data_IF_782952750435
#
_entry.id   IF_782952750435
#
_cell.length_a   1.000
_cell.length_b   1.000
_cell.length_c   1.000
_cell.angle_alpha   90.00
_cell.angle_beta   90.00
_cell.angle_gamma   90.00
#
_symmetry.space_group_name_H-M   'P 1'
#
loop_
_entity.id
_entity.type
_entity.pdbx_description
1 polymer ?
#
# COMPACT_ATOMS: atom_id res chain seq x y z
N UNK A 1 -49.28 -45.27 38.60
CA UNK A 1 -48.66 -44.61 37.07
C UNK A 1 -48.37 -42.97 37.05
N UNK A 2 -47.14 -42.59 36.83
CA UNK A 2 -47.32 -40.90 36.86
C UNK A 2 -46.78 -40.37 35.67
N UNK A 3 -47.40 -39.41 35.10
CA UNK A 3 -47.67 -38.90 34.13
C UNK A 3 -46.61 -38.01 33.86
N UNK A 4 -45.38 -38.46 32.92
CA UNK A 4 -44.72 -37.22 32.13
C UNK A 4 -45.61 -36.16 31.56
N UNK A 5 -44.72 -35.11 32.46
CA UNK A 5 -44.55 -33.98 32.45
C UNK A 5 -44.82 -33.15 31.21
N UNK A 6 -45.05 -32.56 30.43
CA UNK A 6 -44.87 -31.55 29.49
C UNK A 6 -44.16 -30.90 29.79
N UNK A 7 -42.67 -30.53 28.58
CA UNK A 7 -41.77 -29.33 28.96
C UNK A 7 -42.47 -28.05 28.69
N UNK A 8 -41.59 -27.29 29.34
CA UNK A 8 -42.02 -25.81 29.37
C UNK A 8 -42.40 -25.30 28.30
N UNK A 9 -42.46 -23.82 27.88
CA UNK A 9 -42.49 -23.32 26.52
C UNK A 9 -40.79 -22.35 26.48
N UNK A 10 -40.52 -22.17 27.67
CA UNK A 10 -39.30 -21.81 28.28
C UNK A 10 -38.02 -22.33 27.44
N UNK A 11 -38.36 -23.38 27.01
CA UNK A 11 -36.65 -24.36 26.40
C UNK A 11 -36.81 -24.47 24.89
N UNK A 12 -37.73 -24.05 24.35
CA UNK A 12 -37.88 -23.63 23.04
C UNK A 12 -36.79 -23.00 22.69
N UNK A 13 -35.55 -23.12 22.41
CA UNK A 13 -34.67 -22.77 22.14
C UNK A 13 -34.44 -21.46 21.24
N UNK A 14 -33.50 -20.77 22.16
CA UNK A 14 -32.74 -19.59 21.18
C UNK A 14 -32.37 -19.70 20.30
N UNK A 15 -33.59 -19.80 19.08
CA UNK A 15 -32.86 -20.26 17.80
C UNK A 15 -32.03 -19.38 17.01
N UNK A 16 -30.45 -19.62 17.39
CA UNK A 16 -29.60 -18.61 16.23
C UNK A 16 -29.42 -18.72 14.68
N UNK A 17 -30.43 -17.78 14.18
CA UNK A 17 -30.78 -17.33 13.58
C UNK A 17 -29.78 -16.73 12.20
N UNK A 18 -29.05 -18.29 11.99
CA UNK A 18 -27.61 -18.22 10.67
C UNK A 18 -28.04 -16.87 9.53
N UNK A 19 -27.30 -15.66 10.13
CA UNK A 19 -27.11 -15.08 8.77
C UNK A 19 -25.87 -15.83 7.91
N UNK A 20 -25.90 -15.57 6.26
CA UNK A 20 -25.37 -15.91 5.17
C UNK A 20 -24.87 -14.26 4.89
N UNK A 21 -23.10 -14.39 5.26
CA UNK A 21 -22.46 -13.71 5.09
C UNK A 21 -21.84 -14.07 3.68
N UNK A 22 -21.55 -12.84 2.68
CA UNK A 22 -20.17 -12.76 1.69
C UNK A 22 -19.06 -12.54 2.31
N UNK A 23 -18.40 -13.68 2.72
CA UNK A 23 -16.64 -13.07 2.82
C UNK A 23 -16.08 -13.59 1.53
N UNK A 24 -14.78 -12.95 1.32
CA UNK A 24 -13.62 -13.67 0.56
C UNK A 24 -13.30 -14.70 1.45
N UNK A 25 -13.17 -15.84 0.39
CA UNK A 25 -12.34 -16.72 0.35
C UNK A 25 -11.03 -16.92 0.65
N UNK A 26 -10.19 -15.94 0.39
CA UNK A 26 -9.18 -15.66 0.19
C UNK A 26 -8.63 -14.87 1.59
N UNK A 27 -7.08 -15.25 1.88
CA UNK A 27 -7.05 -14.90 3.45
C UNK A 27 -5.24 -14.56 2.78
N UNK A 28 -4.98 -12.94 2.83
CA UNK A 28 -3.57 -12.70 2.68
C UNK A 28 -3.27 -13.30 4.00
N UNK A 29 -1.57 -13.66 3.88
CA UNK A 29 -0.96 -13.86 4.53
C UNK A 29 0.29 -13.60 4.28
N UNK A 30 1.62 -13.87 5.43
CA UNK A 30 2.52 -13.58 5.40
C UNK A 30 3.52 -14.62 5.16
N UNK A 31 4.48 -15.09 3.83
CA UNK A 31 4.96 -16.30 3.99
C UNK A 31 6.19 -16.10 5.16
N UNK A 32 6.25 -17.99 5.78
CA UNK A 32 7.01 -18.10 6.76
C UNK A 32 8.90 -17.35 6.39
N UNK A 33 9.34 -16.75 6.91
CA UNK A 33 10.83 -16.37 6.82
C UNK A 33 11.67 -17.63 7.81
N UNK A 34 12.66 -18.47 7.34
CA UNK A 34 13.52 -18.92 8.23
C UNK A 34 14.08 -18.65 8.78
N UNK A 35 14.44 -19.10 10.01
CA UNK A 35 15.36 -18.65 11.18
C UNK A 35 16.34 -17.91 10.85
N UNK A 36 17.54 -18.56 10.10
CA UNK A 36 18.84 -18.56 9.81
C UNK A 36 18.60 -17.17 8.91
N UNK A 37 17.91 -16.81 8.24
CA UNK A 37 17.20 -15.65 7.16
C UNK A 37 17.05 -14.64 7.68
N UNK A 38 15.92 -14.81 8.75
CA UNK A 38 15.87 -13.91 9.89
C UNK A 38 16.79 -12.89 10.33
N UNK A 39 17.69 -14.00 10.91
CA UNK A 39 18.93 -13.24 12.05
C UNK A 39 19.93 -12.82 10.96
N UNK A 40 20.06 -12.95 9.83
CA UNK A 40 20.85 -12.94 8.79
C UNK A 40 20.75 -11.31 8.02
N UNK A 41 19.49 -11.35 8.05
CA UNK A 41 18.70 -9.70 7.57
C UNK A 41 18.62 -8.70 8.61
N UNK A 42 18.68 -9.62 9.84
CA UNK A 42 18.47 -8.18 10.83
C UNK A 42 19.59 -7.84 11.40
N UNK A 43 20.94 -8.59 11.32
CA UNK A 43 22.60 -8.52 11.19
C UNK A 43 22.69 -7.34 10.34
N UNK A 44 22.73 -7.48 8.80
CA UNK A 44 22.83 -6.78 7.72
C UNK A 44 22.29 -5.60 7.51
N UNK A 45 20.26 -5.20 8.62
CA UNK A 45 20.19 -4.25 8.66
C UNK A 45 21.03 -3.30 9.79
N UNK A 46 21.00 -4.02 10.69
CA UNK A 46 21.76 -3.41 12.58
C UNK A 46 23.10 -2.92 11.52
N UNK A 47 23.86 -3.40 10.85
CA UNK A 47 25.39 -2.79 10.98
C UNK A 47 25.29 -1.88 9.46
N UNK A 48 24.51 -1.69 8.66
CA UNK A 48 24.77 -1.04 7.82
C UNK A 48 23.80 0.35 8.10
N UNK A 49 22.75 0.54 8.83
CA UNK A 49 22.54 1.58 9.69
C UNK A 49 23.39 1.88 10.37
N UNK A 50 24.15 1.39 11.57
CA UNK A 50 25.35 1.69 11.87
C UNK A 50 26.48 2.54 10.77
N UNK A 51 26.58 1.89 9.80
CA UNK A 51 27.90 2.46 9.10
C UNK A 51 27.52 3.58 8.09
N UNK A 52 26.21 3.36 8.16
CA UNK A 52 25.63 4.65 7.81
C UNK A 52 25.20 6.15 8.20
N UNK A 53 25.62 5.86 9.73
CA UNK A 53 24.88 7.24 10.54
C UNK A 53 23.90 7.57 10.85
N UNK A 54 22.86 7.21 10.07
CA UNK A 54 21.53 6.78 9.91
C UNK A 54 20.62 6.81 11.35
N UNK A 55 21.02 7.96 12.11
CA UNK A 55 20.20 7.77 13.57
C UNK A 55 19.52 9.28 13.84
N UNK A 56 18.20 9.68 13.89
CA UNK A 56 17.11 10.40 13.99
C UNK A 56 17.63 10.92 15.58
N UNK A 57 18.38 12.34 15.83
CA UNK A 57 18.42 13.09 17.33
C UNK A 57 17.25 13.71 16.87
N UNK A 58 16.08 13.53 17.74
CA UNK A 58 15.14 14.37 18.65
C UNK A 58 15.50 15.23 19.13
N UNK A 59 16.28 16.59 18.63
CA UNK A 59 16.03 17.97 19.05
C UNK A 59 15.06 18.63 20.11
N UNK A 60 14.92 18.45 21.25
CA UNK A 60 13.86 18.80 22.13
C UNK A 60 13.76 20.26 22.05
N UNK A 61 13.64 21.10 21.03
CA UNK A 61 13.23 22.31 20.88
C UNK A 61 11.66 22.82 21.66
N UNK A 62 11.84 23.82 22.78
CA UNK A 62 10.38 24.03 23.16
C UNK A 62 9.84 24.30 22.57
N UNK A 63 8.62 23.82 21.95
CA UNK A 63 7.69 24.38 21.07
C UNK A 63 6.88 26.10 21.76
N UNK A 64 7.42 27.01 21.30
CA UNK A 64 6.75 28.38 21.81
C UNK A 64 5.55 27.99 21.53
N UNK A 65 4.51 27.89 22.62
CA UNK A 65 3.18 28.19 22.47
C UNK A 65 2.57 29.69 21.82
N UNK A 66 2.24 29.90 20.32
CA UNK A 66 1.91 31.10 19.68
C UNK A 66 0.81 31.73 21.01
N UNK A 67 1.28 32.52 21.40
CA UNK A 67 0.67 33.64 22.56
C UNK A 67 -0.72 34.11 21.33
N UNK A 68 -2.00 34.02 21.26
CA UNK A 68 -2.83 34.54 20.26
C UNK A 68 -2.83 36.22 20.38
N UNK A 69 -1.89 36.73 19.72
CA UNK A 69 -1.74 38.34 19.61
C UNK A 69 -2.99 38.96 19.50
N UNK A 70 -3.40 39.65 19.50
CA UNK A 70 -4.87 40.29 19.54
C UNK A 70 -4.34 41.51 18.43
N UNK A 71 -5.36 41.83 17.42
CA UNK A 71 -5.81 42.41 16.68
C UNK A 71 -5.89 44.04 17.18
N UNK A 72 -5.05 45.09 16.91
CA UNK A 72 -5.52 46.06 16.37
C UNK A 72 -4.59 46.73 15.12
N UNK A 73 -5.05 47.42 14.12
CA UNK A 73 -4.83 47.87 13.02
C UNK A 73 -3.98 49.01 13.07
N UNK A 74 -2.80 49.30 13.03
CA UNK A 74 -2.61 50.62 11.69
C UNK A 74 -1.63 50.88 10.81
N UNK A 75 -1.89 51.60 9.62
CA UNK A 75 -1.26 51.33 8.43
C UNK A 75 -0.59 53.03 8.17
N UNK A 76 0.55 51.96 7.61
CA UNK A 76 1.46 53.09 6.55
C UNK A 76 2.21 51.97 5.53
N UNK A 77 2.30 52.61 4.11
CA UNK A 77 3.35 52.43 3.13
C UNK A 77 3.64 50.92 3.18
N UNK A 78 3.80 51.57 1.26
CA UNK A 78 4.03 49.69 0.43
C UNK A 78 5.78 50.17 -0.25
N UNK A 79 6.57 48.93 -1.58
CA UNK A 79 5.91 48.23 -1.94
C UNK A 79 6.39 47.07 -2.28
N UNK A 80 5.86 46.41 -2.93
CA UNK A 80 6.54 45.04 -3.33
C UNK A 80 7.81 45.33 -4.67
N UNK A 81 8.40 43.89 -4.63
CA UNK A 81 9.02 43.33 -6.05
C UNK A 81 8.79 41.64 -6.17
N UNK A 82 7.64 41.38 -6.71
CA UNK A 82 7.91 40.24 -7.35
C UNK A 82 7.91 38.88 -7.56
N UNK A 83 7.12 37.79 -8.13
CA UNK A 83 7.42 36.28 -8.07
C UNK A 83 8.50 35.93 -9.08
N UNK A 84 9.05 34.98 -8.51
CA UNK A 84 9.74 33.97 -9.41
C UNK A 84 11.42 33.38 -8.62
N UNK A 85 11.36 32.21 -8.66
CA UNK A 85 11.62 31.23 -9.56
C UNK A 85 11.24 29.84 -8.49
N UNK A 86 10.72 28.88 -9.08
CA UNK A 86 10.47 27.47 -8.83
C UNK A 86 11.95 26.75 -8.20
N UNK A 87 11.71 26.44 -6.81
CA UNK A 87 12.50 25.60 -6.37
C UNK A 87 11.50 24.55 -5.06
N UNK A 88 11.18 22.99 -5.76
CA UNK A 88 10.34 22.84 -4.84
C UNK A 88 11.36 22.04 -3.46
N UNK A 89 10.82 22.90 -2.39
CA UNK A 89 11.56 23.29 -1.09
C UNK A 89 11.28 22.35 -0.11
N UNK A 90 12.01 21.01 -0.67
CA UNK A 90 12.41 20.02 0.57
C UNK A 90 13.13 20.69 1.91
N UNK A 91 11.91 21.13 2.78
CA UNK A 91 12.75 22.16 3.86
C UNK A 91 13.77 21.28 4.34
N UNK A 92 14.95 21.36 4.46
CA UNK A 92 16.50 20.76 5.46
C UNK A 92 16.27 20.65 6.38
N UNK A 93 15.72 21.37 6.96
CA UNK A 93 16.42 21.52 8.66
C UNK A 93 14.97 21.07 9.83
N UNK A 94 13.96 20.88 9.25
CA UNK A 94 12.99 20.34 10.50
C UNK A 94 13.05 18.95 10.69
N UNK A 95 13.83 18.25 10.02
CA UNK A 95 14.13 16.67 10.17
C UNK A 95 15.19 16.35 10.79
N UNK A 96 15.20 15.95 12.24
CA UNK A 96 16.86 15.68 12.89
C UNK A 96 16.87 14.44 12.64
N UNK A 97 17.59 13.79 11.09
CA UNK A 97 17.93 13.03 10.53
C UNK A 97 19.58 13.61 9.47
N UNK A 98 20.35 12.74 10.50
CA UNK A 98 22.06 13.24 9.46
C UNK A 98 22.03 12.27 8.12
N UNK A 99 22.72 12.84 7.13
CA UNK A 99 22.43 12.08 5.84
C UNK A 99 21.49 12.28 5.18
N UNK A 100 20.69 13.30 4.53
CA UNK A 100 19.08 13.88 3.61
C UNK A 100 19.47 12.91 2.74
N UNK A 101 20.33 12.42 1.99
CA UNK A 101 20.83 11.52 0.72
C UNK A 101 19.70 9.78 1.24
N UNK A 102 21.08 9.54 2.56
CA UNK A 102 20.27 8.18 2.82
C UNK A 102 19.34 8.00 3.45
N UNK A 103 18.69 8.69 3.89
CA UNK A 103 17.42 9.55 4.56
C UNK A 103 15.90 9.68 3.17
N UNK A 104 16.58 9.94 2.18
CA UNK A 104 15.73 9.71 0.88
C UNK A 104 15.29 8.21 0.55
N UNK A 105 17.12 7.64 0.45
CA UNK A 105 16.45 6.21 -0.28
C UNK A 105 15.57 5.23 0.67
N UNK A 106 15.37 5.77 2.04
CA UNK A 106 14.52 5.08 3.35
C UNK A 106 13.07 5.00 3.39
N UNK A 107 12.29 3.85 3.28
CA UNK A 107 10.80 4.31 3.65
C UNK A 107 10.23 3.68 4.64
N UNK A 108 10.10 4.59 5.52
CA UNK A 108 10.16 4.48 7.07
C UNK A 108 8.48 4.63 7.65
N UNK A 109 8.06 3.26 8.15
CA UNK A 109 6.44 3.28 8.51
C UNK A 109 5.72 3.35 7.61
N UNK A 110 4.59 1.91 7.59
CA UNK A 110 3.26 2.01 7.02
C UNK A 110 3.08 2.78 6.13
N UNK A 111 2.83 3.84 6.41
CA UNK A 111 2.07 5.16 5.70
C UNK A 111 3.45 5.52 4.03
N UNK A 112 4.74 5.80 4.35
CA UNK A 112 5.62 6.11 3.41
C UNK A 112 5.93 4.66 2.57
N UNK A 113 6.04 3.61 3.33
CA UNK A 113 5.69 2.49 2.67
C UNK A 113 4.53 1.94 1.72
N UNK A 114 3.51 2.11 2.03
CA UNK A 114 2.26 2.57 1.34
C UNK A 114 2.53 3.36 0.30
N UNK A 115 2.97 4.60 0.48
CA UNK A 115 3.03 5.64 -0.88
C UNK A 115 4.06 5.32 -1.62
N UNK A 116 5.67 4.74 -1.34
CA UNK A 116 6.46 3.67 -2.19
C UNK A 116 6.29 2.94 -3.04
N UNK A 117 5.16 2.54 -2.72
CA UNK A 117 5.01 0.85 -3.03
C UNK A 117 4.14 1.45 -4.25
N UNK A 118 3.10 2.42 -3.94
CA UNK A 118 1.95 2.85 -4.90
C UNK A 118 2.46 3.61 -6.16
N UNK A 119 3.59 4.32 -5.81
CA UNK A 119 4.18 4.77 -6.77
C UNK A 119 5.70 3.86 -7.94
N UNK A 120 5.49 2.73 -6.93
CA UNK A 120 6.16 1.92 -7.82
C UNK A 120 8.18 2.21 -7.45
N UNK A 121 8.49 2.71 -6.07
CA UNK A 121 9.33 3.42 -5.83
C UNK A 121 10.28 2.00 -4.68
N UNK A 122 9.99 1.32 -4.30
CA UNK A 122 10.35 0.32 -3.93
C UNK A 122 10.94 -1.03 -4.46
N UNK A 123 12.70 -0.93 -3.87
CA UNK A 123 13.12 -2.27 -4.40
C UNK A 123 12.91 -3.25 -3.22
N UNK A 124 12.53 -3.20 -2.29
CA UNK A 124 12.47 -4.08 -0.98
C UNK A 124 11.77 -3.92 -0.02
N UNK A 125 10.91 -4.30 1.07
CA UNK A 125 9.82 -4.18 1.81
C UNK A 125 10.35 -5.32 3.27
N UNK A 126 10.36 -4.90 4.04
CA UNK A 126 10.48 -5.45 5.54
C UNK A 126 9.59 -5.34 6.24
N UNK A 127 8.78 -5.86 6.82
CA UNK A 127 7.66 -5.49 7.81
C UNK A 127 7.98 -6.23 8.95
N UNK A 128 7.49 -5.50 10.36
CA UNK A 128 7.69 -6.13 11.72
C UNK A 128 6.27 -7.33 12.12
N UNK A 129 6.77 -8.39 12.81
CA UNK A 129 5.81 -9.42 13.23
C UNK A 129 5.11 -9.07 14.22
N UNK A 130 5.94 -7.58 15.19
CA UNK A 130 4.57 -7.47 16.17
C UNK A 130 3.96 -6.50 16.15
N UNK A 131 3.40 -5.85 14.45
CA UNK A 131 2.79 -5.23 14.68
C UNK A 131 1.42 -5.79 15.10
N UNK A 132 0.63 -4.77 15.53
CA UNK A 132 -0.83 -5.24 16.17
C UNK A 132 -2.09 -4.01 15.41
N UNK A 133 -3.22 -4.02 15.07
CA UNK A 133 -3.61 -5.35 14.71
C UNK A 133 -3.03 -5.72 13.50
N UNK A 134 -3.05 -7.10 13.28
CA UNK A 134 -2.49 -7.07 11.79
C UNK A 134 -2.88 -6.64 10.56
N UNK A 135 -4.47 -6.80 10.45
CA UNK A 135 -4.67 -6.20 9.39
C UNK A 135 -4.15 -4.52 9.36
N UNK A 136 -3.26 -3.93 9.63
CA UNK A 136 -2.32 -2.86 9.59
C UNK A 136 -1.48 -3.34 8.41
N UNK A 137 -1.08 -4.10 8.30
CA UNK A 137 0.18 -4.91 7.34
C UNK A 137 -0.26 -5.74 6.05
N UNK A 138 -1.50 -6.81 6.62
CA UNK A 138 -2.03 -7.64 5.49
C UNK A 138 -2.27 -6.87 4.17
N UNK A 139 -2.67 -5.71 4.06
CA UNK A 139 -3.04 -4.80 2.62
C UNK A 139 -1.20 -4.37 1.90
N UNK A 140 -0.12 -4.21 2.74
CA UNK A 140 0.71 -4.56 1.85
C UNK A 140 0.98 -5.81 1.06
N UNK A 141 0.86 -6.97 1.43
CA UNK A 141 0.85 -8.30 0.84
C UNK A 141 0.33 -8.04 -0.76
N UNK A 142 -1.53 -7.82 -0.48
CA UNK A 142 -1.27 -7.22 -2.29
C UNK A 142 -0.29 -6.18 -3.09
N UNK A 143 -0.60 -5.93 -2.16
CA UNK A 143 0.11 -3.82 -3.18
C UNK A 143 1.53 -4.53 -3.60
N UNK A 144 2.58 -5.10 -2.54
CA UNK A 144 4.18 -5.89 -3.11
C UNK A 144 3.92 -6.79 -4.13
N UNK A 145 2.87 -7.80 -3.80
CA UNK A 145 2.87 -8.89 -5.11
C UNK A 145 2.38 -8.15 -6.69
N UNK A 146 1.22 -6.97 -6.66
CA UNK A 146 1.23 -6.19 -7.52
C UNK A 146 2.11 -6.02 -8.51
N UNK A 147 3.38 -5.24 -7.70
CA UNK A 147 4.39 -4.51 -8.35
C UNK A 147 5.61 -5.04 -8.78
N UNK A 148 5.62 -6.58 -7.61
CA UNK A 148 6.57 -7.94 -8.13
C UNK A 148 7.88 -7.32 -7.06
N UNK A 149 7.29 -6.39 -5.54
CA UNK A 149 8.61 -5.68 -4.71
C UNK A 149 8.53 -7.32 -3.84
N UNK A 150 9.79 -7.44 -3.83
CA UNK A 150 9.82 -8.79 -2.83
C UNK A 150 9.56 -8.46 -0.92
N UNK A 151 9.05 -9.00 -0.66
CA UNK A 151 8.77 -8.10 0.67
C UNK A 151 8.77 -9.81 2.04
N UNK A 152 8.72 -9.03 3.15
CA UNK A 152 8.91 -10.48 4.06
C UNK A 152 8.32 -9.77 5.50
N UNK A 153 7.87 -10.32 6.39
CA UNK A 153 7.60 -10.10 7.70
C UNK A 153 8.35 -10.60 8.63
N UNK A 154 9.34 -9.53 9.30
CA UNK A 154 10.29 -9.85 10.15
C UNK A 154 10.36 -10.01 11.60
N UNK A 155 10.41 -11.15 12.09
CA UNK A 155 10.26 -10.92 13.94
C UNK A 155 11.27 -9.98 14.44
N UNK A 156 10.84 -9.41 16.07
CA UNK A 156 11.84 -9.15 16.40
C UNK A 156 12.59 -7.39 15.37
N UNK A 157 12.65 -7.09 14.67
CA UNK A 157 13.05 -5.98 13.66
C UNK A 157 12.82 -4.99 14.56
N UNK A 158 11.41 -4.56 15.15
CA UNK A 158 11.50 -3.14 15.68
C UNK A 158 12.46 -3.49 17.05
N UNK A 159 12.51 -4.31 17.64
CA UNK A 159 13.78 -4.43 18.85
C UNK A 159 15.45 -4.29 18.57
N UNK A 160 15.52 -4.62 17.41
CA UNK A 160 17.01 -4.83 17.18
C UNK A 160 17.37 -3.42 16.48
N UNK A 161 16.31 -3.06 15.39
CA UNK A 161 16.38 -2.09 14.88
C UNK A 161 16.33 -0.65 14.81
N UNK A 162 15.35 -0.47 15.67
CA UNK A 162 14.65 0.82 15.64
C UNK A 162 15.24 2.19 16.63
N UNK A 163 15.93 1.07 17.67
CA UNK A 163 17.29 1.89 18.39
C UNK A 163 18.21 2.57 17.53
N UNK A 164 18.69 1.55 16.68
CA UNK A 164 19.47 2.06 15.82
C UNK A 164 19.53 3.66 14.96
N UNK A 165 18.03 3.12 14.75
CA UNK A 165 17.70 4.44 13.77
C UNK A 165 16.95 5.61 14.85
N UNK A 166 17.46 5.70 16.11
CA UNK A 166 16.09 6.91 16.87
C UNK A 166 14.96 6.78 16.92
N UNK A 167 14.25 5.57 17.22
CA UNK A 167 13.00 5.43 16.62
C UNK A 167 12.30 4.57 17.87
N UNK A 168 11.46 5.01 18.30
CA UNK A 168 10.94 3.93 19.74
C UNK A 168 9.90 2.47 18.93
N UNK A 169 9.76 3.13 17.61
CA UNK A 169 9.32 1.58 16.98
C UNK A 169 9.35 1.93 15.71
N UNK A 170 9.76 0.52 14.90
CA UNK A 170 9.83 0.75 13.29
C UNK A 170 8.60 -0.80 13.06
N UNK A 171 7.58 -0.69 12.33
CA UNK A 171 6.55 -1.59 11.70
C UNK A 171 6.88 -1.73 10.68
N UNK A 172 7.43 -0.86 9.60
CA UNK A 172 7.60 -1.16 8.43
C UNK A 172 9.16 -0.28 7.93
N UNK A 173 9.63 -0.87 7.09
CA UNK A 173 10.75 -0.46 6.40
C UNK A 173 10.94 -0.71 4.87
N UNK A 174 10.86 -0.07 3.97
CA UNK A 174 11.51 -0.26 2.50
C UNK A 174 12.23 0.72 2.23
N UNK A 175 12.95 0.16 1.11
CA UNK A 175 14.23 0.94 0.31
C UNK A 175 13.82 1.07 -1.04
N UNK A 176 13.91 2.03 -1.34
CA UNK A 176 13.52 2.90 -2.61
C UNK A 176 14.53 2.81 -3.66
N UNK A 177 13.96 2.20 -4.99
CA UNK A 177 14.78 2.86 -6.16
C UNK A 177 15.39 3.92 -6.01
N UNK A 178 17.08 4.22 -6.51
CA UNK A 178 17.29 5.37 -6.54
C UNK A 178 17.48 6.08 -8.10
N UNK A 179 16.91 7.30 -8.38
CA UNK A 179 17.61 7.71 -9.70
C UNK A 179 18.80 7.70 -9.87
N UNK A 180 19.55 7.77 -11.01
CA UNK A 180 20.74 7.96 -11.51
C UNK A 180 21.76 9.03 -10.76
N UNK A 181 20.68 9.53 -10.07
CA UNK A 181 21.92 10.97 -9.61
C UNK A 181 22.23 10.74 -8.37
N UNK A 182 21.73 9.76 -6.86
CA UNK A 182 21.97 9.78 -5.99
C UNK A 182 22.26 8.37 -5.66
N UNK A 183 23.70 8.15 -5.22
CA UNK A 183 24.69 7.06 -5.07
C UNK A 183 24.19 6.24 -3.76
N UNK A 184 23.74 4.80 -4.39
CA UNK A 184 22.57 4.12 -3.79
C UNK A 184 23.91 3.15 -2.83
N UNK A 185 22.99 3.82 -1.72
CA UNK A 185 23.99 3.29 -0.32
C UNK A 185 23.56 1.96 0.49
N UNK A 186 22.13 1.62 -0.17
CA UNK A 186 21.25 0.51 0.29
C UNK A 186 21.60 -0.57 -0.66
N UNK A 187 22.46 -0.55 -1.68
CA UNK A 187 22.53 -1.81 -2.84
C UNK A 187 22.75 -2.89 -2.63
N UNK A 188 23.82 -2.93 -2.00
CA UNK A 188 24.44 -4.64 -1.37
C UNK A 188 23.52 -5.00 -0.67
N UNK A 189 22.54 -4.14 0.57
CA UNK A 189 21.95 -4.60 1.42
C UNK A 189 20.55 -5.17 0.84
N UNK A 190 20.16 -4.57 -0.11
CA UNK A 190 18.78 -5.26 -1.34
C UNK A 190 19.22 -6.27 -1.83
N UNK A 191 20.61 -6.49 -2.59
CA UNK A 191 20.56 -7.41 -3.02
C UNK A 191 21.30 -8.92 -2.14
N UNK A 192 22.04 -8.57 -0.82
CA UNK A 192 22.00 -9.64 -0.08
C UNK A 192 20.94 -10.09 0.35
N UNK A 193 19.66 -9.55 0.70
CA UNK A 193 18.56 -9.69 1.42
C UNK A 193 17.37 -10.29 0.23
N UNK A 194 17.45 -9.67 -0.56
CA UNK A 194 16.40 -10.04 -1.83
C UNK A 194 16.40 -11.64 -2.31
N UNK A 195 17.45 -12.08 -2.32
CA UNK A 195 17.19 -13.57 -2.77
C UNK A 195 17.10 -14.76 -1.36
N UNK A 196 17.21 -14.41 -0.16
CA UNK A 196 16.43 -14.72 1.05
C UNK A 196 15.02 -14.43 1.51
N UNK A 197 14.40 -13.54 0.75
CA UNK A 197 13.15 -12.84 1.33
C UNK A 197 12.08 -13.93 0.24
N UNK A 198 11.34 -15.26 0.95
CA UNK A 198 9.82 -15.75 0.31
C UNK A 198 9.25 -15.08 -0.17
N UNK A 199 9.04 -15.56 -1.75
CA UNK A 199 7.62 -14.83 -2.75
C UNK A 199 6.44 -14.86 -2.02
N UNK A 200 5.74 -13.70 -2.29
CA UNK A 200 4.40 -13.22 -1.32
C UNK A 200 3.72 -14.13 -2.73
N UNK A 201 3.17 -15.22 -2.13
CA UNK A 201 2.10 -16.29 -3.02
C UNK A 201 0.32 -14.84 -2.40
N UNK A 202 -0.50 -14.44 -3.48
CA UNK A 202 -1.84 -14.25 -3.47
C UNK A 202 -2.69 -15.00 -4.10
N UNK A 203 -3.41 -15.94 -3.27
CA UNK A 203 -4.42 -16.47 -3.76
C UNK A 203 -5.11 -16.46 -5.10
N UNK A 204 -5.65 -14.89 -5.52
CA UNK A 204 -5.96 -14.64 -6.33
C UNK A 204 -5.64 -13.90 -7.43
N UNK A 205 -4.05 -13.86 -7.70
CA UNK A 205 -3.41 -13.14 -8.39
C UNK A 205 -2.56 -14.58 -9.20
N UNK A 206 -2.40 -14.34 -10.47
CA UNK A 206 -1.61 -15.58 -11.14
C UNK A 206 -0.24 -14.88 -11.60
N UNK A 207 1.01 -16.08 -10.94
CA UNK A 207 1.72 -15.25 -11.84
C UNK A 207 2.76 -15.57 -12.79
N UNK A 208 1.78 -14.90 -14.37
CA UNK A 208 1.93 -15.72 -15.56
C UNK A 208 3.67 -14.90 -15.95
N UNK A 209 4.53 -14.53 -15.10
CA UNK A 209 6.15 -14.48 -15.53
C UNK A 209 7.06 -15.71 -15.95
N UNK A 210 6.19 -17.00 -15.93
CA UNK A 210 6.67 -18.19 -15.79
C UNK A 210 6.32 -19.26 -16.95
N UNK A 211 5.16 -18.69 -17.72
CA UNK A 211 4.64 -19.77 -18.78
C UNK A 211 3.76 -18.60 -19.63
N UNK A 212 4.38 -18.25 -21.11
CA UNK A 212 3.99 -18.06 -22.30
C UNK A 212 4.05 -18.60 -23.13
N UNK A 213 3.38 -19.56 -23.69
CA UNK A 213 3.58 -19.86 -25.45
C UNK A 213 3.68 -19.49 -26.32
N UNK A 214 4.58 -18.97 -27.11
CA UNK A 214 4.79 -18.37 -28.01
C UNK A 214 3.96 -17.93 -29.66
N UNK A 215 2.63 -18.72 -28.98
CA UNK A 215 1.16 -18.68 -30.05
C UNK A 215 0.43 -17.95 -30.30
N UNK A 216 0.15 -16.77 -29.85
CA UNK A 216 -0.96 -16.05 -29.55
C UNK A 216 -1.04 -14.35 -30.41
N UNK A 217 0.73 -14.45 -30.70
CA UNK A 217 0.64 -12.65 -31.17
C UNK A 217 1.30 -12.48 -32.64
N UNK A 218 0.41 -12.81 -33.50
CA UNK A 218 0.57 -13.31 -34.84
C UNK A 218 -0.64 -12.31 -35.36
N UNK A 219 -2.04 -11.88 -35.17
CA UNK A 219 -3.41 -11.35 -35.97
C UNK A 219 -4.32 -10.42 -35.49
N UNK A 220 -3.04 -9.15 -34.64
CA UNK A 220 -3.64 -7.91 -35.02
C UNK A 220 -2.43 -6.63 -35.62
N UNK A 221 -2.50 -6.79 -36.50
CA UNK A 221 -1.76 -6.05 -37.05
C UNK A 221 -2.41 -5.61 -38.74
N UNK A 222 -3.78 -5.61 -38.70
CA UNK A 222 -3.87 -4.55 -40.18
C UNK A 222 -5.37 -4.09 -39.87
N UNK A 223 -5.49 -2.69 -40.00
CA UNK A 223 -6.57 -1.94 -39.68
C UNK A 223 -5.95 -0.74 -39.07
N UNK A 224 -5.48 0.17 -40.46
CA UNK A 224 -5.17 1.92 -40.29
C UNK A 224 -6.44 3.15 -40.75
N UNK A 225 -6.79 3.76 -40.56
CA UNK A 225 -7.45 4.96 -41.36
C UNK A 225 -9.03 4.74 -41.54
N UNK A 226 -9.74 5.80 -40.63
CA UNK A 226 -10.75 6.61 -41.15
C UNK A 226 -11.14 7.55 -39.93
N UNK A 227 -10.96 9.29 -40.76
CA UNK A 227 -10.74 10.16 -39.54
C UNK A 227 -12.38 11.34 -40.80
N UNK A 228 -13.33 11.56 -39.55
CA UNK A 228 -14.36 12.38 -40.19
C UNK A 228 -15.08 13.42 -39.23
N UNK A 229 -15.32 14.65 -39.56
CA UNK A 229 -15.79 15.79 -38.55
C UNK A 229 -17.47 15.86 -39.45
N UNK A 230 -18.16 16.61 -38.57
CA UNK A 230 -17.97 17.54 -37.54
C UNK A 230 -19.80 17.60 -36.59
N UNK A 231 -19.77 18.30 -35.53
CA UNK A 231 -20.87 19.17 -35.24
C UNK A 231 -21.13 19.70 -33.39
N UNK A 232 -21.05 21.21 -33.29
CA UNK A 232 -21.83 21.44 -31.87
C UNK A 232 -23.03 21.36 -31.34
N UNK A 233 -23.14 21.79 -30.36
CA UNK A 233 -24.33 22.49 -29.46
C UNK A 233 -25.03 22.00 -28.80
N UNK A 234 -25.59 22.54 -27.32
CA UNK A 234 -24.94 23.23 -26.63
C UNK A 234 -25.54 23.11 -25.05
N UNK A 235 -24.66 23.80 -24.12
CA UNK A 235 -25.12 24.25 -23.08
C UNK A 235 -25.14 23.24 -22.23
N UNK A 236 -23.64 23.66 -21.04
CA UNK A 236 -23.67 22.71 -19.82
C UNK A 236 -22.58 23.26 -18.86
N UNK A 237 -22.66 24.30 -18.35
CA UNK A 237 -21.10 24.87 -16.65
C UNK A 237 -21.05 24.05 -16.09
N UNK A 238 -19.58 23.04 -15.87
CA UNK A 238 -19.64 21.61 -15.30
C UNK A 238 -17.89 21.78 -14.97
N UNK A 239 -17.49 22.39 -13.59
CA UNK A 239 -16.21 22.19 -13.05
C UNK A 239 -15.04 21.57 -13.92
N UNK A 240 -13.83 22.68 -14.21
CA UNK A 240 -12.94 22.33 -14.34
C UNK A 240 -12.35 21.22 -13.57
N UNK A 241 -12.11 19.72 -14.06
CA UNK A 241 -10.94 19.01 -13.37
C UNK A 241 -9.73 19.48 -13.98
N UNK A 242 -9.15 19.52 -12.99
CA UNK A 242 -7.64 19.46 -13.58
C UNK A 242 -6.90 18.38 -14.18
N UNK A 243 -6.55 18.62 -15.19
CA UNK A 243 -5.73 18.02 -16.53
C UNK A 243 -4.48 17.56 -15.45
N UNK A 244 -4.15 16.11 -14.80
CA UNK A 244 -2.86 16.16 -14.38
C UNK A 244 -2.22 15.22 -15.44
N UNK A 245 -1.50 16.18 -16.10
CA UNK A 245 -0.47 15.99 -17.24
C UNK A 245 0.68 14.75 -16.50
N UNK A 246 0.31 13.51 -17.30
CA UNK A 246 1.24 12.03 -16.53
C UNK A 246 2.65 12.59 -17.54
N UNK A 247 3.55 13.14 -16.30
CA UNK A 247 5.38 13.16 -17.11
C UNK A 247 5.79 11.81 -17.14
N UNK A 248 5.53 11.97 -18.44
CA UNK A 248 5.98 10.60 -18.96
C UNK A 248 7.70 9.31 -18.69
N UNK A 249 7.98 9.18 -17.62
CA UNK A 249 8.80 8.29 -17.05
C UNK A 249 8.55 7.24 -15.90
N UNK A 250 7.63 6.97 -16.71
CA UNK A 250 7.55 5.19 -16.13
C UNK A 250 8.44 4.27 -17.27
N UNK A 251 9.45 3.74 -16.20
CA UNK A 251 9.99 3.05 -17.36
C UNK A 251 9.31 1.51 -17.09
N UNK A 252 9.42 0.65 -18.69
CA UNK A 252 8.53 0.10 -18.40
C UNK A 252 8.82 -1.54 -17.58
N UNK A 253 7.92 -1.61 -16.89
CA UNK A 253 8.09 -3.04 -15.89
C UNK A 253 7.00 -3.15 -14.85
N UNK A 254 5.48 -2.73 -15.51
CA UNK A 254 4.30 -2.99 -14.99
C UNK A 254 3.88 -4.27 -15.52
N UNK A 255 4.13 -5.29 -14.37
CA UNK A 255 4.36 -6.25 -14.07
C UNK A 255 2.90 -6.95 -14.52
N UNK A 256 2.12 -7.73 -15.89
CA UNK A 256 0.95 -7.86 -16.16
C UNK A 256 0.45 -8.85 -14.88
N UNK A 257 -0.10 -8.66 -14.09
CA UNK A 257 -0.42 -9.29 -12.89
C UNK A 257 -2.43 -9.75 -13.33
N UNK A 258 -2.41 -11.25 -13.50
CA UNK A 258 -3.58 -11.45 -14.45
C UNK A 258 -4.29 -12.06 -12.61
N UNK A 259 -5.93 -11.37 -12.56
CA UNK A 259 -6.66 -12.00 -12.08
C UNK A 259 -7.53 -13.25 -11.95
N UNK A 260 -7.31 -13.80 -11.29
CA UNK A 260 -8.35 -15.54 -11.35
C UNK A 260 -9.42 -15.38 -11.08
N UNK A 261 -10.04 -15.89 -11.93
CA UNK A 261 -11.93 -15.75 -11.77
C UNK A 261 -12.97 -16.39 -10.91
N UNK A 262 -13.76 -15.48 -9.53
CA UNK A 262 -14.42 -16.31 -8.87
C UNK A 262 -15.94 -17.36 -9.44
N UNK A 263 -15.29 -18.80 -9.26
CA UNK A 263 -17.34 -19.43 -9.63
C UNK A 263 -17.88 -19.73 -8.21
N UNK A 264 -19.42 -18.76 -8.72
CA UNK A 264 -19.92 -19.31 -7.60
C UNK A 264 -20.45 -20.46 -7.27
N UNK A 265 -20.33 -21.18 -6.62
CA UNK A 265 -20.47 -22.54 -6.40
C UNK A 265 -22.42 -23.08 -5.76
N UNK A 266 -22.64 -21.72 -5.26
CA UNK A 266 -24.10 -21.92 -4.86
C UNK A 266 -24.83 -20.87 -4.69
N UNK A 267 -25.78 -19.82 -4.63
CA UNK A 267 -26.49 -18.97 -4.05
C UNK A 267 -27.40 -19.57 -3.37
N UNK A 268 -28.03 -19.14 -2.19
CA UNK A 268 -28.73 -19.54 -1.10
C UNK A 268 -29.87 -18.26 -1.01
N UNK A 269 -30.79 -18.43 -1.37
CA UNK A 269 -31.97 -17.29 -1.64
C UNK A 269 -31.90 -16.61 -0.29
N UNK A 270 -32.09 -15.50 0.28
CA UNK A 270 -32.24 -14.74 1.35
C UNK A 270 -33.66 -15.27 1.74
N UNK A 271 -34.09 -15.86 3.07
CA UNK A 271 -35.67 -16.41 3.49
C UNK A 271 -36.30 -14.88 4.02
N UNK A 272 -35.40 -14.07 3.96
CA UNK A 272 -36.67 -12.88 4.44
C UNK A 272 -36.75 -12.16 3.19
N UNK A 273 -36.37 -12.30 2.06
CA UNK A 273 -36.62 -11.75 1.21
C UNK A 273 -38.10 -12.24 0.01
N UNK A 274 -39.06 -11.69 0.81
CA UNK A 274 -40.43 -11.90 -0.07
C UNK A 274 -40.19 -11.39 -1.84
N UNK A 275 -40.56 -12.77 -2.43
CA UNK A 275 -40.16 -12.45 -3.94
C UNK A 275 -41.55 -11.96 -4.51
N UNK A 276 -41.62 -10.75 -4.59
CA UNK A 276 -43.17 -10.82 -5.98
C UNK A 276 -42.88 -11.54 -6.55
N UNK A 277 -44.17 -12.59 -6.87
CA UNK A 277 -43.92 -12.86 -8.08
C UNK A 277 -44.80 -12.56 -9.33
N UNK A 278 -44.07 -12.78 -10.36
CA UNK A 278 -43.81 -12.11 -11.99
C UNK A 278 -45.47 -13.08 -12.13
N UNK A 279 -46.77 -11.65 -12.43
CA UNK A 279 -48.00 -11.87 -13.15
C UNK A 279 -47.39 -12.74 -14.56
N UNK A 280 -48.07 -14.08 -14.42
CA UNK A 280 -48.04 -14.57 -16.05
C UNK A 280 -48.87 -13.96 -17.07
N UNK A 281 -48.19 -13.03 -17.89
CA UNK A 281 -49.39 -12.51 -18.89
C UNK A 281 -50.23 -13.65 -19.38
N UNK A 282 -51.47 -13.73 -19.62
CA UNK A 282 -51.93 -14.51 -20.12
C UNK A 282 -51.93 -13.98 -21.86
N UNK A 283 -51.91 -15.40 -22.44
CA UNK A 283 -51.72 -15.06 -23.83
C UNK A 283 -53.12 -14.29 -24.98
#
# INVERSE_FOLDING_TARGET
MTAAGKPSKKDLKKHIQSKASFTSPFSSKWSPLLPKDKDFILRTLKDKIIATGLEKKEEKTPRQWRKKKENKPDAAAAPVPQIGEEAQGSNPTRNGWPGSVARRQLAIGINEVTKALERNQLQLLLVCKSVRPHLMTNHLIALSATRGVPACQVPRMSETVAAHLGLKSLLALGFRRCSSEDKEMFRDTVDAIKPRVPSLEVDWLTDEAAAVPVELTADLEEGEEQTEEAKEEEGGRRAQKRKLEIESEITDSALSCVLRPLKVKRIVPNPAKKRRTKLKKQK
#
